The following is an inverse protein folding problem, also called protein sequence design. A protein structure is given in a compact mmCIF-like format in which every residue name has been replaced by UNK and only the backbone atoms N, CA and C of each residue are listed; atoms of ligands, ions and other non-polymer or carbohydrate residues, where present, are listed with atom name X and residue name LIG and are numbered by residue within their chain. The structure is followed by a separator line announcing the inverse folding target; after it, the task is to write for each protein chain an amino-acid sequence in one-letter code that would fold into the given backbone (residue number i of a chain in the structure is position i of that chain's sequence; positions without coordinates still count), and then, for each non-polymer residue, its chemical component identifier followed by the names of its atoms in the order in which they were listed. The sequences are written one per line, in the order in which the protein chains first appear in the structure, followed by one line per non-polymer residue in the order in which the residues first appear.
data_IF_819832287287
#
_entry.id   IF_819832287287
#
_cell.length_a   1.000
_cell.length_b   1.000
_cell.length_c   1.000
_cell.angle_alpha   90.00
_cell.angle_beta   90.00
_cell.angle_gamma   90.00
#
_symmetry.space_group_name_H-M   'P 1'
#
loop_
_entity.id
_entity.type
_entity.pdbx_description
1 polymer ?
#
# COMPACT_ATOMS: atom_id res chain seq x y z
N UNK A 1 -9.53 -18.39 -1.96
CA UNK A 1 -9.13 -16.91 -1.91
C UNK A 1 -7.48 -16.53 -2.94
N UNK A 2 -7.92 -14.92 -3.10
CA UNK A 2 -6.98 -15.00 -3.58
C UNK A 2 -5.62 -14.49 -3.33
N UNK A 3 -4.42 -14.61 -3.48
CA UNK A 3 -3.60 -14.37 -2.43
C UNK A 3 -3.78 -12.42 -2.09
N UNK A 4 -4.62 -11.75 -2.86
CA UNK A 4 -4.61 -10.25 -2.74
C UNK A 4 -5.68 -10.35 -1.31
N UNK A 5 -6.61 -11.12 -1.30
CA UNK A 5 -7.59 -11.17 0.04
C UNK A 5 -6.52 -11.46 1.21
N UNK A 6 -5.62 -12.28 0.93
CA UNK A 6 -4.92 -12.94 2.19
C UNK A 6 -4.09 -11.53 2.44
N UNK A 7 -3.31 -10.83 1.84
CA UNK A 7 -2.54 -9.85 1.85
C UNK A 7 -3.37 -8.57 2.66
N UNK A 8 -4.51 -8.19 2.03
CA UNK A 8 -5.00 -7.37 2.79
C UNK A 8 -6.13 -7.84 4.52
N UNK A 9 -6.03 -8.48 4.93
CA UNK A 9 -6.54 -9.86 5.98
C UNK A 9 -5.20 -9.48 7.25
N UNK A 10 -4.28 -9.89 6.92
CA UNK A 10 -2.61 -10.02 7.62
C UNK A 10 -2.78 -8.79 7.84
N UNK A 11 -2.90 -7.67 6.74
CA UNK A 11 -2.41 -5.89 7.04
C UNK A 11 -3.75 -5.49 8.42
N UNK A 12 -4.72 -6.17 8.20
CA UNK A 12 -5.92 -5.66 9.17
C UNK A 12 -5.58 -6.35 10.34
N UNK A 13 -4.75 -7.34 10.21
CA UNK A 13 -4.64 -8.35 11.70
C UNK A 13 -3.24 -7.55 12.29
N UNK A 14 -2.09 -7.41 11.73
CA UNK A 14 -1.47 -7.00 11.98
C UNK A 14 -0.61 -5.41 11.53
N UNK A 15 -1.36 -4.12 11.41
CA UNK A 15 -0.70 -3.36 10.68
C UNK A 15 0.67 -2.61 11.33
N UNK A 16 1.07 -3.07 12.76
CA UNK A 16 2.05 -2.41 13.10
C UNK A 16 3.37 -2.92 12.57
N UNK A 17 3.25 -4.21 11.83
CA UNK A 17 4.15 -4.79 11.42
C UNK A 17 4.88 -5.40 10.14
N UNK A 18 4.35 -4.22 9.10
CA UNK A 18 4.06 -4.10 7.34
C UNK A 18 5.65 -3.71 7.07
N UNK A 19 5.68 -4.92 5.89
CA UNK A 19 6.76 -4.52 5.19
C UNK A 19 6.08 -3.54 3.57
N UNK A 20 7.29 -2.84 3.44
CA UNK A 20 6.52 -2.09 2.38
C UNK A 20 6.40 -2.78 1.20
N UNK A 21 6.63 -3.53 0.86
CA UNK A 21 7.43 -4.39 -0.27
C UNK A 21 5.19 -5.05 0.07
N UNK A 22 5.02 -5.50 0.91
CA UNK A 22 3.50 -6.06 0.78
C UNK A 22 2.32 -4.95 0.42
N UNK A 23 2.80 -3.83 0.59
CA UNK A 23 1.96 -2.69 0.58
C UNK A 23 2.05 -2.18 -1.16
N UNK A 24 3.48 -2.48 -1.79
CA UNK A 24 3.55 -2.42 -2.90
C UNK A 24 2.82 -3.18 -3.78
N UNK A 25 2.53 -4.85 -3.60
CA UNK A 25 2.06 -5.69 -4.29
C UNK A 25 0.82 -5.39 -4.12
N UNK A 26 0.16 -4.92 -3.17
CA UNK A 26 -1.17 -4.82 -2.96
C UNK A 26 -1.86 -3.36 -3.78
N UNK A 27 -1.06 -1.97 -3.97
CA UNK A 27 -1.36 -1.19 -5.06
C UNK A 27 -1.48 -1.72 -5.95
N UNK A 28 -0.36 -2.55 -6.67
CA UNK A 28 -0.59 -3.25 -7.99
C UNK A 28 -1.32 -4.23 -8.78
N UNK A 29 -1.90 -4.61 -7.20
CA UNK A 29 -2.88 -5.52 -7.55
C UNK A 29 -4.25 -4.73 -7.67
N UNK A 30 -4.24 -3.20 -7.80
CA UNK A 30 -6.09 -2.66 -7.70
C UNK A 30 -5.09 -1.40 -9.05
N UNK A 31 -4.00 -1.81 -9.69
CA UNK A 31 -3.65 -0.78 -10.93
C UNK A 31 -3.05 0.42 -10.65
N UNK A 32 -2.15 0.54 -9.32
CA UNK A 32 -1.55 1.59 -9.22
C UNK A 32 -0.04 1.50 -9.75
N UNK A 33 1.09 2.34 -9.83
CA UNK A 33 2.18 2.37 -10.44
C UNK A 33 2.81 2.99 -9.10
N UNK A 34 3.84 2.38 -8.74
CA UNK A 34 4.71 2.72 -7.94
C UNK A 34 6.35 3.56 -8.45
N UNK A 35 6.23 4.58 -7.97
CA UNK A 35 7.77 4.84 -8.78
C UNK A 35 8.50 5.93 -7.40
N UNK A 36 9.50 6.12 -7.61
CA UNK A 36 11.02 6.52 -6.30
C UNK A 36 11.73 7.40 -7.49
N UNK A 37 11.68 8.63 -7.43
CA UNK A 37 13.18 9.64 -7.71
C UNK A 37 14.45 9.49 -6.62
N UNK A 38 15.18 8.42 -5.96
CA UNK A 38 16.03 7.99 -5.48
C UNK A 38 15.89 8.80 -4.30
N UNK A 39 14.51 9.01 -3.42
CA UNK A 39 14.38 8.90 -2.22
C UNK A 39 13.63 8.16 -1.19
N UNK A 40 13.38 8.00 -0.56
CA UNK A 40 12.69 7.26 0.89
C UNK A 40 11.54 7.54 0.55
N UNK A 41 10.87 8.39 -0.10
CA UNK A 41 9.42 8.38 -0.25
C UNK A 41 8.83 7.79 -2.20
N UNK A 42 8.19 7.23 -1.66
CA UNK A 42 7.36 6.41 -3.01
C UNK A 42 6.28 7.26 -3.28
N UNK A 43 5.91 7.22 -4.23
CA UNK A 43 4.62 7.75 -4.98
C UNK A 43 3.63 6.70 -5.65
N UNK A 44 2.55 6.60 -5.47
CA UNK A 44 1.66 5.50 -6.15
C UNK A 44 0.44 6.23 -6.97
N UNK A 45 0.59 5.67 -8.33
CA UNK A 45 -0.43 6.54 -8.88
C UNK A 45 -1.05 5.63 -9.95
N UNK A 46 -2.42 6.45 -9.99
CA UNK A 46 -3.39 5.45 -10.20
C UNK A 46 -4.40 6.32 -11.49
N UNK A 47 -4.51 5.95 -12.92
CA UNK A 47 -5.63 7.38 -13.48
C UNK A 47 -6.92 7.27 -12.43
N UNK A 48 -7.25 8.78 -12.86
CA UNK A 48 -8.66 9.06 -12.41
C UNK A 48 -8.46 8.85 -10.77
N UNK A 49 -7.20 9.00 -10.20
CA UNK A 49 -7.07 8.76 -9.01
C UNK A 49 -6.10 9.41 -8.13
N UNK A 50 -6.15 10.26 -7.10
CA UNK A 50 -5.14 11.08 -5.96
C UNK A 50 -3.45 10.20 -6.00
N UNK A 51 -2.64 11.09 -6.14
CA UNK A 51 -1.06 10.13 -5.50
C UNK A 51 -0.90 10.13 -4.47
N UNK A 52 -0.44 9.10 -3.79
CA UNK A 52 -0.69 8.52 -2.55
C UNK A 52 1.40 8.74 -2.26
N UNK A 53 1.45 9.32 -1.59
CA UNK A 53 2.95 9.00 -1.05
C UNK A 53 3.09 8.47 -0.12
N UNK A 54 3.93 7.81 0.11
CA UNK A 54 4.56 6.93 1.35
C UNK A 54 5.74 6.45 1.51
N UNK A 55 6.38 6.99 2.62
CA UNK A 55 7.62 7.31 3.17
C UNK A 55 7.94 5.86 3.34
N UNK A 56 9.19 4.93 2.69
CA UNK A 56 9.76 4.01 2.82
C UNK A 56 10.15 3.72 4.70
N UNK A 57 9.65 3.03 5.17
CA UNK A 57 10.37 2.63 6.14
C UNK A 57 10.07 0.91 6.97
N UNK A 58 11.02 0.61 8.00
CA UNK A 58 10.39 -0.67 8.13
C UNK A 58 10.30 -0.34 9.76
N UNK A 59 9.51 -0.95 10.40
CA UNK A 59 8.07 -1.16 9.77
C UNK A 59 7.56 0.07 9.26
N UNK A 60 6.20 0.13 8.52
CA UNK A 60 5.70 0.97 7.82
C UNK A 60 4.60 1.54 8.98
N UNK A 61 4.63 2.65 9.06
CA UNK A 61 3.87 2.97 10.54
C UNK A 61 2.15 3.10 10.20
N UNK A 62 1.93 2.15 11.39
CA UNK A 62 0.07 2.04 11.09
C UNK A 62 -1.01 3.04 10.67
N UNK A 63 -0.64 4.38 10.29
CA UNK A 63 -1.40 5.39 9.91
C UNK A 63 -1.57 5.27 8.58
N UNK A 64 -0.45 5.05 7.89
CA UNK A 64 0.12 4.49 6.56
C UNK A 64 -0.50 2.87 6.26
N UNK A 65 -0.66 2.31 7.20
CA UNK A 65 -1.09 1.03 6.52
C UNK A 65 -2.75 1.22 6.45
N UNK A 66 -3.32 2.08 7.54
CA UNK A 66 -5.13 2.03 7.50
C UNK A 66 -5.06 3.19 5.97
N UNK A 67 -4.40 3.20 5.92
CA UNK A 67 -4.63 4.60 4.56
C UNK A 67 -4.45 4.00 3.08
N UNK A 68 -3.72 3.01 3.50
CA UNK A 68 -3.81 2.24 2.15
C UNK A 68 -4.70 1.35 2.08
N UNK A 69 -4.82 0.81 2.96
CA UNK A 69 -6.36 -0.59 3.65
C UNK A 69 -7.25 0.10 3.04
N UNK A 70 -7.99 1.63 3.52
CA UNK A 70 -8.82 2.36 3.18
C UNK A 70 -9.15 2.73 1.26
N UNK A 71 -7.89 2.86 0.73
CA UNK A 71 -8.19 3.22 -0.42
C UNK A 71 -7.91 1.38 -1.31
N UNK A 72 -7.54 1.05 -0.63
CA UNK A 72 -7.66 -0.36 -1.53
C UNK A 72 -9.04 -0.92 -1.66
N UNK A 73 -9.55 -0.93 -0.37
CA UNK A 73 -11.13 -1.23 -0.34
C UNK A 73 -12.28 -0.33 -1.02
N UNK A 74 -11.93 1.24 -1.15
CA UNK A 74 -12.56 1.50 -2.33
C UNK A 74 -12.34 1.36 -3.80
N UNK A 75 -11.32 0.68 -4.25
CA UNK A 75 -10.97 0.03 -4.98
C UNK A 75 -11.80 -0.90 -5.71
N UNK A 76 -12.50 -1.47 -5.07
CA UNK A 76 -13.06 -2.98 -5.37
C UNK A 76 -14.71 -2.42 -5.65
#
# INVERSE_FOLDING_TARGET
MSKYEKLVKDLENSPNDVKFEVLKKLFENVGYKATNNGSSHWQFRKEDKDTLTIQYKRPIKAIYVKKVLKVIKDEK
#
